data_IF_558242473313
#
_entry.id   IF_558242473313
#
_cell.length_a   1.000
_cell.length_b   1.000
_cell.length_c   1.000
_cell.angle_alpha   90.00
_cell.angle_beta   90.00
_cell.angle_gamma   90.00
#
_symmetry.space_group_name_H-M   'P 1'
#
loop_
_entity.id
_entity.type
_entity.pdbx_description
1 polymer ?
#
# COMPACT_ATOMS: atom_id res chain seq x y z
N UNK A 1 25.25 -8.64 -22.65
CA UNK A 1 24.40 -7.27 -23.01
C UNK A 1 23.40 -7.90 -21.44
N UNK A 2 22.79 -6.74 -20.42
CA UNK A 2 22.28 -6.86 -19.74
C UNK A 2 21.03 -6.85 -19.42
N UNK A 3 19.79 -7.47 -18.67
CA UNK A 3 18.48 -7.09 -18.77
C UNK A 3 17.53 -6.00 -19.45
N UNK A 4 18.62 -5.04 -18.26
CA UNK A 4 18.40 -3.54 -18.28
C UNK A 4 18.35 -2.85 -19.52
N UNK A 5 19.66 -3.25 -20.03
CA UNK A 5 20.13 -2.68 -21.44
C UNK A 5 19.10 -3.54 -22.24
N UNK A 6 18.98 -4.62 -22.62
CA UNK A 6 17.65 -4.64 -23.96
C UNK A 6 16.63 -4.20 -23.85
N UNK A 7 16.28 -4.52 -22.07
CA UNK A 7 14.85 -3.43 -21.86
C UNK A 7 14.39 -2.18 -22.50
N UNK A 8 16.28 -1.57 -21.96
CA UNK A 8 15.96 0.10 -22.18
C UNK A 8 15.96 0.40 -24.17
N UNK A 9 16.47 -0.58 -24.33
CA UNK A 9 16.70 -0.16 -26.10
C UNK A 9 15.76 -0.53 -26.56
N UNK A 10 14.99 -1.41 -26.23
CA UNK A 10 13.62 -2.05 -26.88
C UNK A 10 12.44 -1.19 -26.23
N UNK A 11 12.26 -0.33 -25.35
CA UNK A 11 11.28 0.26 -24.88
C UNK A 11 11.08 2.04 -24.81
N UNK A 12 12.35 2.19 -24.67
CA UNK A 12 13.55 3.37 -24.47
C UNK A 12 13.59 3.29 -22.91
N UNK A 13 14.65 4.53 -22.70
CA UNK A 13 15.56 4.21 -21.21
C UNK A 13 14.25 4.74 -20.62
N UNK A 14 13.25 5.84 -20.48
CA UNK A 14 12.33 6.79 -19.85
C UNK A 14 10.91 5.42 -19.18
N UNK A 15 10.68 4.94 -20.21
CA UNK A 15 10.06 3.19 -19.63
C UNK A 15 10.34 2.60 -18.82
N UNK A 16 11.76 2.08 -18.42
CA UNK A 16 12.37 1.13 -17.29
C UNK A 16 12.56 1.76 -16.90
N UNK A 17 11.74 2.04 -15.12
CA UNK A 17 11.78 2.41 -14.42
C UNK A 17 12.28 1.45 -12.80
N UNK A 18 12.63 2.12 -11.93
CA UNK A 18 13.04 1.78 -10.57
C UNK A 18 11.83 2.57 -9.45
N UNK A 19 10.92 2.00 -8.70
CA UNK A 19 10.57 2.50 -7.26
C UNK A 19 11.77 2.53 -6.43
N UNK A 20 11.85 4.16 -5.71
CA UNK A 20 12.74 3.86 -4.65
C UNK A 20 11.48 4.30 -3.43
N UNK A 21 11.74 3.45 -2.35
CA UNK A 21 10.86 3.80 -1.07
C UNK A 21 11.44 4.79 -0.76
N UNK A 22 10.14 5.22 0.01
CA UNK A 22 10.38 6.83 0.67
C UNK A 22 9.26 6.65 2.23
N UNK A 23 9.90 7.43 3.35
CA UNK A 23 9.70 6.94 4.27
C UNK A 23 7.95 7.92 4.93
N UNK A 24 7.22 7.72 3.96
CA UNK A 24 5.93 8.39 3.85
C UNK A 24 5.06 7.22 4.09
N UNK A 25 4.01 7.66 5.24
CA UNK A 25 2.72 7.02 5.45
C UNK A 25 1.66 6.76 4.67
N UNK A 26 1.18 7.87 3.68
CA UNK A 26 0.38 8.13 2.43
C UNK A 26 1.01 6.96 1.19
N UNK A 27 0.23 6.07 1.30
CA UNK A 27 0.48 4.98 -0.12
C UNK A 27 0.85 5.61 -1.63
N UNK A 28 0.74 6.72 -1.49
CA UNK A 28 0.83 7.55 -2.95
C UNK A 28 1.92 8.35 -2.76
N UNK A 29 2.75 8.35 -1.82
CA UNK A 29 3.91 9.04 -1.47
C UNK A 29 5.01 8.25 -0.91
N UNK A 30 4.49 7.12 -0.60
CA UNK A 30 5.51 5.79 -0.13
C UNK A 30 6.52 5.45 -1.45
N UNK A 31 6.47 5.96 -2.47
CA UNK A 31 7.33 5.30 -3.21
C UNK A 31 7.94 6.68 -4.41
N UNK A 32 8.67 6.71 -4.96
CA UNK A 32 8.97 7.59 -6.17
C UNK A 32 9.21 6.49 -7.44
N UNK A 33 9.29 6.86 -8.85
CA UNK A 33 9.67 6.01 -9.91
C UNK A 33 10.74 6.95 -10.91
N UNK A 34 12.00 6.41 -10.79
CA UNK A 34 12.96 6.79 -11.54
C UNK A 34 13.70 5.73 -12.84
N UNK A 35 13.89 6.65 -13.88
CA UNK A 35 14.59 5.84 -15.14
C UNK A 35 16.00 4.51 -14.49
N UNK A 36 16.12 3.45 -15.38
CA UNK A 36 16.98 2.88 -14.51
C UNK A 36 17.96 3.44 -15.57
N UNK A 37 18.46 4.19 -16.70
CA UNK A 37 19.33 4.34 -17.14
C UNK A 37 19.98 5.48 -16.65
N UNK A 38 19.45 6.45 -15.93
CA UNK A 38 20.61 6.78 -14.93
C UNK A 38 20.94 6.77 -13.81
N UNK A 39 21.02 4.95 -13.85
CA UNK A 39 21.91 4.31 -12.25
C UNK A 39 23.28 4.26 -12.75
N UNK A 40 24.09 4.13 -11.97
CA UNK A 40 25.23 3.48 -12.26
C UNK A 40 25.28 2.54 -11.29
N UNK A 41 24.70 1.34 -12.63
CA UNK A 41 24.08 -0.33 -12.17
C UNK A 41 24.99 -1.04 -11.32
N UNK A 42 26.28 -0.86 -11.13
CA UNK A 42 27.55 -1.18 -10.76
C UNK A 42 27.06 -0.93 -9.06
N UNK A 43 27.46 0.33 -9.02
CA UNK A 43 27.45 1.00 -8.05
C UNK A 43 26.21 0.49 -7.16
N UNK A 44 25.04 0.50 -7.58
CA UNK A 44 23.79 -0.08 -7.11
C UNK A 44 23.56 -1.20 -6.88
N UNK A 45 24.15 -2.20 -7.73
CA UNK A 45 24.94 -3.68 -6.78
C UNK A 45 25.48 -3.98 -5.92
N UNK A 46 26.59 -2.99 -5.57
CA UNK A 46 27.58 -2.95 -4.10
C UNK A 46 26.56 -2.71 -3.67
N UNK A 47 25.82 -1.49 -3.96
CA UNK A 47 25.00 -1.04 -2.17
C UNK A 47 23.98 -2.35 -1.97
N UNK A 48 23.25 -2.72 -2.83
CA UNK A 48 22.37 -3.77 -2.40
C UNK A 48 23.00 -4.94 -1.65
N UNK A 49 24.14 -5.41 -2.13
CA UNK A 49 24.61 -6.81 -1.88
C UNK A 49 25.58 -6.24 -0.89
N UNK A 50 26.24 -5.25 -0.38
CA UNK A 50 26.81 -4.94 1.10
C UNK A 50 25.76 -3.92 1.98
N UNK A 51 24.22 -3.44 1.56
CA UNK A 51 23.49 -3.22 2.66
C UNK A 51 23.12 -4.93 3.46
N UNK A 52 23.09 -5.73 3.33
CA UNK A 52 23.29 -6.99 4.67
C UNK A 52 23.44 -6.07 5.61
N UNK A 53 22.77 -5.04 6.32
CA UNK A 53 23.05 -4.41 7.69
C UNK A 53 22.48 -5.60 8.10
N UNK A 54 23.54 -5.72 9.46
CA UNK A 54 23.24 -6.27 10.76
C UNK A 54 22.00 -5.72 11.08
N UNK A 55 20.89 -6.84 11.81
CA UNK A 55 19.57 -5.59 12.43
C UNK A 55 20.43 -5.17 13.46
N UNK A 56 19.94 -3.65 13.64
CA UNK A 56 20.13 -2.87 15.33
C UNK A 56 20.12 -3.77 16.19
N UNK A 57 21.29 -4.18 16.69
CA UNK A 57 21.63 -5.01 18.15
C UNK A 57 20.85 -4.18 19.15
N UNK A 58 19.54 -5.38 19.28
CA UNK A 58 18.63 -5.28 20.35
C UNK A 58 19.31 -5.19 21.49
N UNK A 59 19.29 -3.77 22.14
CA UNK A 59 19.49 -3.70 23.42
C UNK A 59 18.13 -4.21 24.29
N UNK A 60 18.61 -5.35 25.00
CA UNK A 60 18.02 -6.07 25.61
C UNK A 60 17.44 -5.07 27.13
N UNK A 61 16.35 -4.65 26.69
CA UNK A 61 15.40 -4.39 27.74
C UNK A 61 15.10 -5.83 28.32
N UNK A 62 14.93 -5.86 30.43
CA UNK A 62 14.46 -7.32 30.68
C UNK A 62 13.69 -7.31 30.97
N UNK A 63 12.60 -8.01 30.59
CA UNK A 63 11.23 -8.47 30.79
C UNK A 63 10.45 -8.56 29.43
N UNK A 64 10.79 -9.68 28.71
CA UNK A 64 9.84 -10.51 27.90
C UNK A 64 10.38 -11.78 27.76
N UNK A 65 10.28 -12.70 28.87
CA UNK A 65 10.11 -14.25 28.55
C UNK A 65 8.52 -14.64 28.25
N UNK A 66 8.62 -15.22 27.42
CA UNK A 66 7.39 -16.17 26.80
C UNK A 66 6.27 -15.24 25.47
N UNK A 67 7.30 -15.37 25.01
CA UNK A 67 6.32 -15.26 23.28
C UNK A 67 6.81 -15.59 21.91
N UNK A 68 7.20 -17.36 21.81
CA UNK A 68 7.48 -17.62 20.96
C UNK A 68 6.13 -18.14 19.56
N UNK A 69 5.16 -17.69 20.17
CA UNK A 69 3.70 -18.30 19.74
C UNK A 69 3.31 -17.03 18.68
N UNK A 70 3.87 -15.88 18.74
CA UNK A 70 2.91 -14.95 17.64
C UNK A 70 3.54 -15.10 15.98
N UNK A 71 5.01 -15.61 16.47
CA UNK A 71 5.53 -16.18 14.76
C UNK A 71 4.50 -16.57 13.58
N UNK A 72 3.65 -17.50 14.28
CA UNK A 72 3.32 -18.50 12.97
C UNK A 72 0.75 -17.61 13.70
N UNK A 73 1.01 -16.56 14.01
CA UNK A 73 -0.30 -15.32 13.76
C UNK A 73 -0.46 -16.03 12.48
N UNK A 74 -1.10 -16.08 11.69
CA UNK A 74 -1.73 -16.24 10.51
C UNK A 74 -1.60 -14.25 9.72
N UNK A 75 -1.10 -14.19 8.58
CA UNK A 75 -1.14 -12.63 8.40
C UNK A 75 -2.66 -12.66 8.57
N UNK A 76 -2.70 -11.74 8.77
CA UNK A 76 -4.82 -11.41 8.58
C UNK A 76 -4.80 -10.87 7.04
N UNK A 77 -5.32 -10.94 6.14
CA UNK A 77 -6.04 -10.90 5.09
C UNK A 77 -5.72 -9.31 5.07
N UNK A 78 -5.78 -8.39 6.06
CA UNK A 78 -5.43 -7.25 6.29
C UNK A 78 -4.16 -6.67 5.79
N UNK A 79 -3.31 -7.63 6.31
CA UNK A 79 -1.87 -7.10 5.89
C UNK A 79 -1.24 -7.28 4.43
N UNK A 80 -1.94 -7.30 3.67
CA UNK A 80 -1.38 -7.35 2.21
C UNK A 80 -1.77 -6.24 1.30
N UNK A 81 -1.07 -5.44 0.66
CA UNK A 81 -0.83 -4.55 -0.40
C UNK A 81 -1.83 -5.07 -1.15
N UNK A 82 -2.18 -4.10 -2.22
CA UNK A 82 -2.65 -4.38 -3.18
C UNK A 82 -2.19 -4.78 -4.52
N UNK A 83 -2.39 -5.68 -5.32
CA UNK A 83 -1.36 -5.94 -6.41
C UNK A 83 -1.75 -4.92 -7.70
N UNK A 84 -2.79 -4.24 -7.50
CA UNK A 84 -2.72 -2.69 -8.22
C UNK A 84 -3.05 -2.05 -7.65
N UNK A 85 -2.33 -0.75 -7.82
CA UNK A 85 -2.85 0.87 -7.27
C UNK A 85 -2.74 1.62 -7.95
N UNK A 86 -3.76 2.06 -7.81
CA UNK A 86 -3.64 4.24 -8.77
C UNK A 86 -3.15 5.21 -7.75
N UNK A 87 -2.16 5.68 -8.19
CA UNK A 87 -1.60 6.94 -7.91
C UNK A 87 -3.04 8.37 -7.38
N UNK A 88 -3.48 8.29 -8.36
CA UNK A 88 -4.92 8.98 -8.12
C UNK A 88 -6.16 7.98 -8.09
N UNK A 89 -6.42 8.15 -6.80
CA UNK A 89 -7.80 7.32 -6.08
C UNK A 89 -8.83 7.77 -7.16
N UNK A 90 -9.42 6.69 -7.03
CA UNK A 90 -11.19 7.47 -7.68
C UNK A 90 -11.97 7.34 -6.99
N UNK A 91 -13.19 8.46 -6.74
CA UNK A 91 -13.81 8.92 -5.88
C UNK A 91 -15.19 8.09 -6.25
N UNK A 92 -15.96 6.95 -5.45
CA UNK A 92 -16.79 6.15 -5.11
C UNK A 92 -17.91 6.70 -4.11
N UNK A 93 -19.44 5.70 -5.09
CA UNK A 93 -20.19 5.74 -3.44
C UNK A 93 -20.03 4.61 -2.75
N UNK A 94 -20.18 4.73 -1.62
CA UNK A 94 -19.85 3.75 -0.67
C UNK A 94 -21.74 3.68 0.37
N UNK A 95 -21.99 2.51 0.19
CA UNK A 95 -22.97 2.78 1.51
C UNK A 95 -22.63 1.91 2.89
N UNK A 96 -22.51 2.25 3.87
CA UNK A 96 -22.32 1.97 5.28
C UNK A 96 -23.36 1.36 5.94
N UNK A 97 -22.90 0.17 6.88
CA UNK A 97 -23.67 -0.17 8.02
C UNK A 97 -24.57 1.07 8.94
N UNK A 98 -25.37 1.40 9.81
CA UNK A 98 -26.20 1.69 10.70
C UNK A 98 -24.95 2.79 11.40
N UNK A 99 -24.32 2.25 11.76
CA UNK A 99 -22.97 2.84 12.59
C UNK A 99 -21.85 3.30 11.94
N UNK A 100 -22.52 3.65 10.80
CA UNK A 100 -21.38 4.23 9.66
C UNK A 100 -19.62 3.99 9.21
N UNK A 101 -19.63 2.85 9.59
CA UNK A 101 -17.97 2.29 10.40
C UNK A 101 -17.86 1.31 9.39
N UNK A 102 -18.48 0.51 8.49
CA UNK A 102 -18.42 -0.22 7.67
C UNK A 102 -19.02 -0.36 6.54
N UNK A 103 -18.33 -1.02 5.29
CA UNK A 103 -18.73 -0.68 4.07
C UNK A 103 -19.55 -1.82 3.56
N UNK A 104 -20.89 -1.95 3.20
CA UNK A 104 -21.61 -2.39 2.95
C UNK A 104 -21.81 -2.59 1.26
N UNK A 105 -21.84 -1.69 0.36
CA UNK A 105 -22.42 -1.82 -0.97
C UNK A 105 -21.33 -0.49 -1.82
N UNK A 106 -20.85 -0.89 -2.74
CA UNK A 106 -19.76 -0.31 -3.77
C UNK A 106 -20.90 -0.10 -4.97
N UNK A 107 -20.64 1.28 -5.45
CA UNK A 107 -20.56 1.42 -7.07
C UNK A 107 -19.29 1.24 -7.84
N UNK A 108 -19.62 0.56 -8.74
CA UNK A 108 -18.64 -0.08 -9.19
C UNK A 108 -19.23 -0.03 -10.66
N UNK A 109 -18.11 0.57 -11.64
CA UNK A 109 -18.87 0.30 -13.16
C UNK A 109 -20.28 0.69 -13.14
N UNK A 110 -20.90 1.47 -12.84
CA UNK A 110 -22.30 1.94 -12.52
C UNK A 110 -23.22 1.37 -12.25
N UNK A 111 -22.71 0.03 -11.47
CA UNK A 111 -23.66 -1.43 -10.68
C UNK A 111 -23.23 -1.14 -9.17
N UNK A 112 -24.58 -1.43 -8.28
CA UNK A 112 -24.51 -1.61 -6.68
C UNK A 112 -23.89 -2.84 -6.61
N UNK A 113 -22.48 -3.14 -5.62
CA UNK A 113 -22.43 -4.36 -5.45
C UNK A 113 -22.24 -4.43 -4.15
N UNK A 114 -22.79 -5.77 -3.96
CA UNK A 114 -22.92 -6.09 -2.46
C UNK A 114 -21.39 -6.63 -1.98
N UNK A 115 -20.76 -5.88 -0.52
CA UNK A 115 -19.90 -6.36 0.03
C UNK A 115 -19.67 -7.70 0.91
N UNK A 116 -19.20 -8.58 0.35
CA UNK A 116 -19.60 -9.87 1.47
C UNK A 116 -18.70 -10.00 2.58
N UNK A 117 -17.65 -9.37 2.04
CA UNK A 117 -16.22 -9.37 3.19
C UNK A 117 -15.73 -8.52 3.73
N UNK A 118 -15.28 -7.62 4.41
CA UNK A 118 -14.31 -6.65 4.67
C UNK A 118 -13.26 -6.90 5.51
N UNK A 119 -12.00 -5.79 5.93
CA UNK A 119 -11.10 -6.17 6.97
C UNK A 119 -10.69 -4.56 7.29
N UNK A 120 -10.53 -4.69 8.47
CA UNK A 120 -10.21 -3.19 8.63
C UNK A 120 -11.27 -2.22 9.86
N UNK A 121 -11.48 -1.06 9.65
CA UNK A 121 -10.36 -0.49 9.12
C UNK A 121 -8.88 0.02 10.19
N UNK A 122 -8.19 0.19 9.02
CA UNK A 122 -6.27 0.57 9.23
C UNK A 122 -6.70 2.17 9.04
N UNK A 123 -5.95 2.57 10.32
CA UNK A 123 -6.05 4.35 10.03
C UNK A 123 -4.76 4.57 9.77
N UNK A 124 -5.00 5.47 8.88
CA UNK A 124 -3.65 6.60 8.57
C UNK A 124 -3.50 7.99 8.72
N UNK A 125 -2.58 8.42 9.69
CA UNK A 125 -2.84 9.58 9.98
C UNK A 125 -1.35 10.49 9.64
N UNK A 126 -1.36 11.40 8.80
CA UNK A 126 -0.25 12.18 7.88
C UNK A 126 -0.75 13.35 7.57
N UNK A 127 0.99 13.59 7.18
CA UNK A 127 0.87 15.58 6.96
C UNK A 127 0.42 16.85 7.96
N UNK A 128 0.62 16.18 9.43
CA UNK A 128 0.07 17.20 10.01
C UNK A 128 1.59 18.15 10.06
N UNK A 129 2.60 18.01 9.46
CA UNK A 129 3.35 19.02 9.32
C UNK A 129 3.60 19.65 8.34
N UNK A 130 2.88 19.27 7.13
CA UNK A 130 2.45 20.06 6.05
C UNK A 130 1.53 20.93 6.10
N UNK A 131 0.66 21.45 7.19
CA UNK A 131 -0.65 22.69 6.95
C UNK A 131 -1.90 21.25 7.06
N UNK A 132 -2.37 20.47 6.61
CA UNK A 132 -3.13 20.27 6.44
C UNK A 132 -3.00 18.24 6.91
N UNK A 133 -3.65 17.88 8.08
CA UNK A 133 -3.93 16.54 8.45
C UNK A 133 -4.50 15.82 7.45
N UNK A 134 -3.98 14.77 6.91
CA UNK A 134 -5.12 13.67 6.09
C UNK A 134 -5.40 12.36 7.34
N UNK A 135 -6.52 12.45 7.36
CA UNK A 135 -6.77 10.77 8.11
C UNK A 135 -7.63 10.18 7.54
N UNK A 136 -7.20 8.97 7.12
CA UNK A 136 -7.68 7.73 6.12
C UNK A 136 -8.40 6.82 6.81
N UNK A 137 -9.30 5.93 7.06
CA UNK A 137 -9.54 5.06 7.15
C UNK A 137 -9.63 3.86 5.74
N UNK A 138 -8.99 3.11 5.65
CA UNK A 138 -8.40 1.68 4.66
C UNK A 138 -9.45 0.80 5.32
N UNK A 139 -9.90 0.13 4.10
CA UNK A 139 -10.58 -0.99 4.13
C UNK A 139 -9.97 -1.83 2.65
N UNK A 140 -9.92 -3.15 3.51
CA UNK A 140 -10.13 -4.34 2.11
C UNK A 140 -11.60 -4.87 1.60
N UNK A 141 -11.85 -4.62 0.69
CA UNK A 141 -13.69 -5.28 0.64
C UNK A 141 -12.92 -6.72 -0.40
N UNK A 142 -13.82 -7.63 -0.27
CA UNK A 142 -14.50 -8.28 -1.00
C UNK A 142 -15.93 -8.20 -1.42
N UNK A 143 -16.06 -7.98 -2.96
CA UNK A 143 -17.87 -7.68 -3.64
C UNK A 143 -17.54 -9.89 -3.57
N UNK A 144 -19.42 -9.41 -3.95
CA UNK A 144 -20.38 -10.75 -4.13
C UNK A 144 -19.99 -11.20 -5.66
N UNK A 145 -19.04 -10.80 -6.58
CA UNK A 145 -18.72 -10.74 -7.38
C UNK A 145 -17.18 -11.59 -7.71
N UNK A 146 -16.94 -11.87 -6.41
CA UNK A 146 -15.01 -12.10 -6.08
C UNK A 146 -14.01 -11.33 -6.01
N UNK A 147 -14.58 -10.20 -6.81
CA UNK A 147 -13.18 -8.80 -6.82
C UNK A 147 -13.03 -7.94 -5.37
N UNK A 148 -11.85 -8.04 -5.19
CA UNK A 148 -10.90 -7.36 -4.47
C UNK A 148 -10.81 -6.19 -4.12
N UNK A 149 -11.24 -5.14 -3.65
CA UNK A 149 -10.63 -3.95 -3.63
C UNK A 149 -10.36 -3.18 -2.21
N UNK A 150 -9.07 -2.25 -2.32
CA UNK A 150 -8.80 -1.70 -1.30
C UNK A 150 -9.23 -0.11 -1.39
N UNK A 151 -9.93 0.03 -0.36
CA UNK A 151 -10.93 1.21 -0.61
C UNK A 151 -10.18 2.13 0.73
N UNK A 152 -11.02 3.14 0.86
CA UNK A 152 -10.63 4.24 1.88
C UNK A 152 -11.92 5.56 2.11
N UNK A 153 -12.05 5.89 3.89
CA UNK A 153 -13.05 6.67 4.02
C UNK A 153 -11.80 8.07 3.88
N UNK A 154 -12.36 9.28 3.74
CA UNK A 154 -11.58 10.75 4.42
C UNK A 154 -12.28 10.74 5.75
N UNK A 155 -11.61 11.26 6.94
CA UNK A 155 -12.43 11.70 8.11
C UNK A 155 -11.57 13.06 8.33
N UNK A 156 -13.22 14.05 8.66
CA UNK A 156 -13.55 13.87 9.22
C UNK A 156 -14.68 13.60 7.66
N UNK A 157 -15.60 12.84 7.83
CA UNK A 157 -16.78 12.66 6.74
C UNK A 157 -16.66 11.24 5.92
N UNK A 158 -17.69 11.07 4.98
CA UNK A 158 -17.90 10.02 3.95
C UNK A 158 -17.83 10.10 2.50
N UNK A 159 -16.93 10.51 1.98
CA UNK A 159 -16.46 10.44 1.08
C UNK A 159 -14.67 9.53 1.09
N UNK A 160 -15.54 7.85 -0.19
CA UNK A 160 -14.75 6.82 -0.42
C UNK A 160 -13.98 7.22 -1.59
N UNK A 161 -12.77 6.12 -1.15
CA UNK A 161 -12.16 6.58 -2.80
C UNK A 161 -11.62 5.29 -2.86
N UNK A 162 -11.74 4.62 -4.25
CA UNK A 162 -10.74 3.31 -4.73
C UNK A 162 -9.35 3.40 -5.13
N UNK A 163 -8.35 2.75 -3.84
CA UNK A 163 -6.85 2.75 -4.32
C UNK A 163 -6.49 1.91 -4.99
N UNK A 164 -6.77 0.66 -5.02
CA UNK A 164 -5.75 -0.92 -5.29
C UNK A 164 -6.71 -1.69 -5.52
N UNK A 165 -6.70 -2.54 -6.08
CA UNK A 165 -7.10 -4.37 -5.98
C UNK A 165 -6.42 -5.24 -6.06
N UNK A 166 -6.57 -6.61 -5.36
CA UNK A 166 -5.94 -7.42 -5.08
C UNK A 166 -6.01 -8.23 -6.44
#
# INVERSE_FOLDING_TARGET
MRLIDRLSSRLGKQQVLRAILKPEALPEYGFQLEPMANLNVQRWCRQVLTSKKTPPDKQKTPSQQNNRGWLLKQRKPADCLPVWYWKEPLEIQCQTNQAGNCPTELLHKGRLQKVIRYWGPERIESGWWRGRAVRRDYYRVELQTGLRFWVYRVLPGDRWFLQGNF
#
